data_IF_318398798162
#
_entry.id   IF_318398798162
#
_cell.length_a   1.000
_cell.length_b   1.000
_cell.length_c   1.000
_cell.angle_alpha   90.00
_cell.angle_beta   90.00
_cell.angle_gamma   90.00
#
_symmetry.space_group_name_H-M   'P 1'
#
loop_
_entity.id
_entity.type
_entity.pdbx_description
1 polymer ?
#
# COMPACT_ATOMS: atom_id res chain seq x y z
N UNK A 1 31.24 -26.32 6.26
CA UNK A 1 32.28 -26.33 4.71
C UNK A 1 31.19 -27.37 4.34
N UNK A 2 31.31 -26.37 2.78
CA UNK A 2 30.79 -27.72 1.58
C UNK A 2 32.20 -28.95 1.23
N UNK A 3 31.73 -30.02 0.88
CA UNK A 3 32.94 -30.95 0.33
C UNK A 3 33.04 -31.06 -1.37
N UNK A 4 33.92 -31.40 -1.92
CA UNK A 4 33.89 -31.04 -3.30
C UNK A 4 32.85 -31.70 -4.07
N UNK A 5 32.47 -32.87 -3.67
CA UNK A 5 30.96 -33.04 -4.32
C UNK A 5 29.64 -32.24 -3.98
N UNK A 6 30.05 -31.48 -3.09
CA UNK A 6 28.72 -30.32 -2.98
C UNK A 6 29.63 -29.35 -3.53
N UNK A 7 30.15 -29.31 -3.86
CA UNK A 7 30.59 -27.81 -4.67
C UNK A 7 30.45 -28.01 -6.39
N UNK A 8 30.97 -29.49 -6.62
CA UNK A 8 30.14 -29.57 -8.27
C UNK A 8 29.07 -30.04 -8.08
N UNK A 9 28.19 -30.37 -7.31
CA UNK A 9 26.73 -30.30 -7.22
C UNK A 9 25.74 -28.66 -7.60
N UNK A 10 26.60 -27.92 -6.75
CA UNK A 10 25.97 -26.78 -6.75
C UNK A 10 26.40 -26.20 -7.53
N UNK A 11 28.17 -26.03 -8.58
CA UNK A 11 28.47 -25.83 -9.89
C UNK A 11 27.51 -25.89 -11.22
N UNK A 12 26.86 -27.56 -11.09
CA UNK A 12 25.78 -28.04 -12.14
C UNK A 12 24.40 -27.88 -11.38
N UNK A 13 23.83 -27.03 -10.98
CA UNK A 13 22.89 -26.72 -10.19
C UNK A 13 21.72 -26.69 -11.42
N UNK A 14 20.61 -26.90 -11.64
CA UNK A 14 19.54 -26.50 -12.64
C UNK A 14 18.80 -25.44 -12.45
N UNK A 15 19.11 -24.77 -11.33
CA UNK A 15 18.42 -23.95 -10.32
C UNK A 15 17.40 -23.51 -9.53
N UNK A 16 16.52 -22.64 -9.15
CA UNK A 16 15.46 -22.79 -8.04
C UNK A 16 14.71 -23.97 -7.80
N UNK A 17 14.69 -24.72 -8.65
CA UNK A 17 13.84 -25.54 -8.66
C UNK A 17 15.18 -27.41 -8.43
N UNK A 18 16.16 -26.73 -8.07
CA UNK A 18 16.70 -28.49 -8.16
C UNK A 18 16.54 -29.07 -6.54
N UNK A 19 15.75 -30.02 -6.78
CA UNK A 19 15.64 -31.00 -5.09
C UNK A 19 17.38 -30.87 -4.57
N UNK A 20 18.30 -30.92 -4.47
CA UNK A 20 19.20 -31.60 -4.31
C UNK A 20 20.24 -30.09 -3.99
N UNK A 21 20.36 -29.29 -5.07
CA UNK A 21 21.26 -28.43 -4.95
C UNK A 21 20.67 -27.22 -5.60
N UNK A 22 19.65 -26.47 -4.63
CA UNK A 22 18.97 -25.27 -5.05
C UNK A 22 20.06 -23.92 -5.13
N UNK A 23 19.33 -23.48 -6.32
CA UNK A 23 20.00 -21.63 -6.06
C UNK A 23 18.97 -20.93 -6.82
N UNK A 24 18.32 -20.53 -5.41
CA UNK A 24 17.72 -19.86 -5.42
C UNK A 24 17.96 -18.10 -5.68
N UNK A 25 17.66 -17.18 -6.74
CA UNK A 25 17.63 -15.64 -6.17
C UNK A 25 16.36 -15.40 -5.82
N UNK A 26 15.94 -15.07 -4.61
CA UNK A 26 14.54 -14.74 -4.41
C UNK A 26 14.43 -12.75 -4.43
N UNK A 27 15.52 -12.40 -4.73
CA UNK A 27 15.31 -11.05 -5.02
C UNK A 27 15.03 -10.53 -6.20
N UNK A 28 15.31 -11.97 -7.30
CA UNK A 28 14.83 -11.71 -8.87
C UNK A 28 13.29 -12.30 -9.00
N UNK A 29 12.97 -13.54 -8.14
CA UNK A 29 11.71 -14.78 -7.95
C UNK A 29 10.29 -13.18 -7.37
N UNK A 30 10.66 -12.34 -6.45
CA UNK A 30 10.22 -11.77 -6.10
C UNK A 30 9.97 -10.32 -6.04
N UNK A 31 10.91 -9.80 -6.76
CA UNK A 31 10.72 -8.28 -6.52
C UNK A 31 10.87 -7.01 -8.10
N UNK A 32 10.11 -6.63 -9.01
CA UNK A 32 10.07 -5.81 -9.96
C UNK A 32 11.01 -4.64 -9.82
N UNK A 33 11.91 -4.73 -10.95
CA UNK A 33 12.75 -3.20 -10.90
C UNK A 33 12.62 -2.10 -10.93
N UNK A 34 11.30 -1.65 -11.05
CA UNK A 34 10.30 -0.57 -11.17
C UNK A 34 9.06 -0.66 -9.93
N UNK A 35 9.01 0.37 -9.32
CA UNK A 35 7.71 0.66 -8.93
C UNK A 35 6.71 1.76 -9.73
N UNK A 36 5.66 2.01 -9.59
CA UNK A 36 4.62 2.72 -10.20
C UNK A 36 4.43 3.68 -8.89
N UNK A 37 4.96 5.30 -8.81
CA UNK A 37 4.25 6.30 -8.39
C UNK A 37 3.54 7.51 -9.59
N UNK A 38 2.14 8.03 -8.91
CA UNK A 38 1.21 8.67 -9.92
C UNK A 38 0.75 10.03 -8.84
N UNK A 39 0.97 11.23 -8.73
CA UNK A 39 0.03 12.12 -7.82
C UNK A 39 0.08 13.17 -9.18
N UNK A 40 -1.46 13.76 -8.93
CA UNK A 40 -2.10 14.71 -9.95
C UNK A 40 -2.81 15.83 -8.20
N UNK A 41 -2.61 17.04 -8.38
CA UNK A 41 -3.55 17.54 -8.19
C UNK A 41 -3.92 19.24 -8.49
N UNK A 42 -5.21 19.25 -8.45
CA UNK A 42 -5.68 20.25 -8.67
C UNK A 42 -6.31 21.09 -7.58
N UNK A 43 -6.01 22.58 -7.81
CA UNK A 43 -6.23 23.86 -7.00
C UNK A 43 -6.88 24.80 -7.73
N UNK A 44 -8.28 25.78 -7.21
CA UNK A 44 -9.13 25.89 -7.59
C UNK A 44 -9.45 27.23 -6.44
N UNK A 45 -8.80 28.28 -6.61
CA UNK A 45 -9.12 29.10 -5.58
C UNK A 45 -9.97 30.67 -6.39
N UNK A 46 -11.09 31.23 -5.41
CA UNK A 46 -12.01 32.34 -6.37
C UNK A 46 -12.84 33.10 -5.69
N UNK A 47 -13.13 33.89 -5.93
CA UNK A 47 -14.13 34.82 -5.34
C UNK A 47 -14.38 36.11 -5.62
N UNK A 48 -15.57 37.08 -4.72
CA UNK A 48 -15.97 38.09 -4.80
C UNK A 48 -16.05 38.86 -3.34
N UNK A 49 -16.21 40.12 -2.99
CA UNK A 49 -16.32 40.92 -1.86
C UNK A 49 -17.37 39.72 -0.91
N UNK A 50 -18.52 39.09 -1.43
CA UNK A 50 -18.85 38.60 -0.52
C UNK A 50 -18.79 37.00 -0.54
N UNK A 51 -18.51 36.36 -1.09
CA UNK A 51 -17.92 34.87 -1.36
C UNK A 51 -16.48 34.64 -2.12
N UNK A 52 -16.15 33.98 -1.14
CA UNK A 52 -14.47 33.30 -1.18
C UNK A 52 -14.30 31.83 -1.10
N UNK A 53 -14.08 30.89 -1.76
CA UNK A 53 -14.01 29.52 -2.14
C UNK A 53 -12.65 29.04 -2.30
N UNK A 54 -12.37 28.09 -1.88
CA UNK A 54 -11.15 27.35 -2.90
C UNK A 54 -11.82 25.94 -2.80
N UNK A 55 -11.55 25.12 -3.62
CA UNK A 55 -11.31 23.56 -3.84
C UNK A 55 -9.94 23.13 -4.20
N UNK A 56 -9.35 22.15 -3.59
CA UNK A 56 -7.82 21.06 -3.71
C UNK A 56 -8.94 19.47 -3.87
N UNK A 57 -8.25 19.27 -5.09
CA UNK A 57 -8.47 17.70 -5.72
C UNK A 57 -7.26 17.15 -5.72
N UNK A 58 -6.93 15.89 -5.34
CA UNK A 58 -5.47 15.23 -5.06
C UNK A 58 -6.04 13.85 -5.49
N UNK A 59 -5.37 13.37 -6.09
CA UNK A 59 -4.91 11.70 -6.48
C UNK A 59 -3.25 11.52 -6.07
N UNK A 60 -3.47 10.29 -5.90
CA UNK A 60 -1.87 9.31 -5.39
C UNK A 60 -2.29 8.21 -5.63
N UNK A 61 -1.45 7.61 -6.54
CA UNK A 61 -1.55 6.29 -7.13
C UNK A 61 -0.15 5.56 -7.09
N UNK A 62 0.14 4.38 -6.46
CA UNK A 62 1.16 3.53 -7.13
C UNK A 62 1.18 2.21 -6.12
N UNK A 63 2.51 1.56 -6.81
CA UNK A 63 2.63 -0.33 -6.84
C UNK A 63 4.03 0.15 -5.71
N UNK A 64 3.58 -1.25 -4.87
CA UNK A 64 4.88 -1.63 -4.76
C UNK A 64 6.09 -2.30 -5.49
N UNK A 65 7.19 -2.30 -5.11
CA UNK A 65 8.10 -3.21 -5.72
C UNK A 65 8.06 -4.74 -6.12
N UNK A 66 7.38 -5.31 -5.18
CA UNK A 66 7.33 -6.48 -5.24
C UNK A 66 6.36 -7.21 -6.16
N UNK A 67 7.27 -8.30 -6.87
CA UNK A 67 6.44 -9.26 -8.10
C UNK A 67 5.85 -10.52 -7.57
N UNK A 68 4.78 -10.13 -6.60
CA UNK A 68 4.04 -11.07 -6.14
C UNK A 68 2.47 -11.43 -7.01
N UNK A 69 1.87 -12.33 -6.71
CA UNK A 69 0.40 -12.46 -7.16
C UNK A 69 -0.71 -11.27 -6.87
N UNK A 70 -0.41 -10.93 -5.81
CA UNK A 70 -1.29 -9.25 -5.66
C UNK A 70 0.54 -8.13 -5.22
N UNK A 71 0.35 -7.65 -6.38
CA UNK A 71 1.16 -6.40 -5.67
C UNK A 71 0.63 -5.53 -5.09
N UNK A 72 1.38 -5.07 -3.81
CA UNK A 72 1.22 -3.91 -3.58
C UNK A 72 0.29 -2.82 -4.01
N UNK A 73 -0.38 -2.28 -3.96
CA UNK A 73 -1.32 -1.14 -4.50
C UNK A 73 -2.21 -0.01 -3.04
N UNK A 74 -1.49 1.15 -3.64
CA UNK A 74 -2.55 2.40 -3.21
C UNK A 74 -2.84 3.45 -3.79
N UNK A 75 -4.15 3.33 -4.12
CA UNK A 75 -4.92 4.30 -4.57
C UNK A 75 -5.49 5.51 -3.52
N UNK A 76 -5.12 6.52 -3.42
CA UNK A 76 -5.82 8.06 -2.27
C UNK A 76 -6.66 8.99 -3.10
N UNK A 77 -7.81 9.32 -3.30
CA UNK A 77 -8.42 10.40 -3.55
C UNK A 77 -8.83 11.16 -2.10
N UNK A 78 -8.22 12.41 -2.46
CA UNK A 78 -8.65 13.37 -1.23
C UNK A 78 -9.66 14.82 -2.01
N UNK A 79 -10.36 15.20 -1.30
CA UNK A 79 -10.95 16.32 -1.92
C UNK A 79 -11.18 17.16 -0.13
N UNK A 80 -10.94 18.86 -0.80
CA UNK A 80 -10.74 19.47 0.24
C UNK A 80 -11.79 21.23 -0.47
N UNK A 81 -13.24 21.10 0.20
CA UNK A 81 -13.86 22.63 0.11
C UNK A 81 -13.74 23.38 0.99
N UNK A 82 -13.29 24.27 0.93
CA UNK A 82 -13.76 25.73 1.82
C UNK A 82 -14.36 26.97 1.12
N UNK A 83 -15.55 27.07 2.02
CA UNK A 83 -16.29 28.44 1.62
C UNK A 83 -16.48 29.37 2.91
N UNK A 84 -16.31 30.89 2.20
CA UNK A 84 -16.69 31.57 3.30
C UNK A 84 -17.78 32.38 2.28
N UNK A 85 -18.59 32.80 3.22
CA UNK A 85 -20.39 33.81 2.58
C UNK A 85 -20.48 34.72 3.49
N UNK A 86 -20.58 35.98 3.23
CA UNK A 86 -20.85 37.24 3.53
C UNK A 86 -22.18 37.31 3.56
N UNK A 87 -23.03 37.00 4.28
CA UNK A 87 -24.08 36.88 4.46
C UNK A 87 -24.86 38.49 4.38
N UNK A 88 -24.38 39.29 5.12
CA UNK A 88 -24.60 40.56 5.93
C UNK A 88 -23.24 41.00 5.94
N UNK A 89 -23.27 42.02 6.58
CA UNK A 89 -21.87 43.30 6.87
C UNK A 89 -21.15 42.89 8.29
N UNK A 90 -22.80 42.02 9.08
CA UNK A 90 -22.24 41.45 10.33
C UNK A 90 -22.11 39.82 10.30
N UNK A 91 -22.52 39.35 8.89
CA UNK A 91 -22.41 37.67 9.26
C UNK A 91 -21.86 36.97 8.56
N UNK A 92 -20.89 36.18 8.59
CA UNK A 92 -20.05 35.34 7.81
C UNK A 92 -20.79 33.85 7.93
N UNK A 93 -20.57 33.33 7.35
CA UNK A 93 -20.80 31.95 6.88
C UNK A 93 -19.89 31.09 6.35
N UNK A 94 -19.20 30.32 7.31
CA UNK A 94 -17.57 29.67 6.66
C UNK A 94 -18.46 27.99 6.66
N UNK A 95 -17.60 26.81 5.37
CA UNK A 95 -18.29 25.47 5.46
C UNK A 95 -16.93 25.18 5.17
N UNK A 96 -16.46 24.19 5.75
CA UNK A 96 -15.23 23.45 5.46
C UNK A 96 -15.59 21.86 5.13
N UNK A 97 -15.41 21.29 4.06
CA UNK A 97 -15.02 19.66 3.90
C UNK A 97 -13.98 19.14 3.44
N UNK A 98 -13.96 18.53 3.86
CA UNK A 98 -12.76 17.65 3.80
C UNK A 98 -13.15 16.10 3.53
N UNK A 99 -12.73 14.97 2.49
CA UNK A 99 -13.10 13.99 2.49
C UNK A 99 -11.46 13.24 1.95
N UNK A 100 -11.60 12.01 2.39
CA UNK A 100 -9.97 11.25 2.17
C UNK A 100 -10.86 9.87 1.67
N UNK A 101 -10.57 9.51 0.87
CA UNK A 101 -11.01 7.53 0.07
C UNK A 101 -9.51 7.28 0.04
N UNK A 102 -9.41 6.34 0.87
CA UNK A 102 -7.88 5.11 0.21
C UNK A 102 -8.33 3.88 0.41
N UNK A 103 -7.87 3.31 -0.93
CA UNK A 103 -7.64 1.75 -1.24
C UNK A 103 -6.12 1.41 -1.26
N UNK A 104 -6.48 0.60 -0.43
CA UNK A 104 -4.99 -0.23 -0.11
C UNK A 104 -5.13 -1.70 -0.62
N UNK A 105 -3.99 -2.13 -1.29
CA UNK A 105 -4.58 -4.10 -1.80
C UNK A 105 -2.78 -4.78 -1.65
N UNK A 106 -2.90 -5.44 -0.83
CA UNK A 106 -1.24 -6.34 -0.21
C UNK A 106 -1.50 -7.75 -0.62
N UNK A 107 -0.48 -8.73 -0.71
CA UNK A 107 -0.57 -10.05 -0.56
C UNK A 107 -0.51 -10.71 1.00
N UNK A 108 -0.68 -12.20 1.01
CA UNK A 108 -0.63 -12.51 2.38
C UNK A 108 0.76 -12.20 3.30
N UNK A 109 2.19 -11.79 2.50
CA UNK A 109 3.24 -11.22 3.47
C UNK A 109 3.41 -9.65 2.94
N UNK A 110 2.83 -8.50 4.01
CA UNK A 110 3.28 -7.36 4.18
C UNK A 110 4.92 -7.16 3.72
N UNK A 111 5.20 -6.02 3.38
CA UNK A 111 6.12 -5.53 2.85
C UNK A 111 7.45 -5.92 3.93
N UNK A 112 7.04 -5.58 4.94
CA UNK A 112 8.51 -5.74 6.36
C UNK A 112 8.49 -7.49 6.18
N UNK A 113 7.56 -8.38 5.83
CA UNK A 113 7.82 -10.01 5.92
C UNK A 113 8.53 -10.49 5.01
N UNK A 114 8.17 -9.51 3.64
CA UNK A 114 8.59 -10.00 2.63
C UNK A 114 10.06 -9.60 2.14
N UNK A 115 10.24 -8.39 2.92
CA UNK A 115 12.12 -8.03 3.16
C UNK A 115 13.00 -8.59 4.07
N UNK A 116 12.04 -9.20 5.10
CA UNK A 116 12.60 -9.85 6.20
C UNK A 116 13.18 -11.25 5.38
N UNK A 117 12.15 -11.71 4.73
CA UNK A 117 12.33 -12.77 3.76
C UNK A 117 13.54 -13.05 3.15
N UNK A 118 13.65 -12.25 2.34
CA UNK A 118 15.16 -11.94 1.10
C UNK A 118 15.93 -11.38 1.77
N UNK A 119 16.20 -10.83 2.87
CA UNK A 119 17.34 -10.55 3.61
C UNK A 119 17.78 -11.95 4.25
N UNK A 120 16.69 -13.21 4.72
CA UNK A 120 17.48 -14.16 5.50
C UNK A 120 17.67 -15.53 4.93
N UNK A 121 16.91 -15.47 3.48
CA UNK A 121 16.79 -16.83 2.46
C UNK A 121 18.36 -16.75 2.33
N UNK A 122 18.70 -18.09 2.19
CA UNK A 122 19.77 -18.68 1.59
C UNK A 122 19.76 -19.05 0.17
N UNK A 123 20.26 -18.69 -0.97
CA UNK A 123 20.04 -19.13 -2.10
C UNK A 123 20.12 -20.99 -2.29
N UNK A 124 20.51 -21.41 -1.32
CA UNK A 124 20.80 -23.36 -1.62
C UNK A 124 20.06 -23.61 -0.06
N UNK A 125 19.48 -22.73 0.54
CA UNK A 125 18.09 -23.39 1.79
C UNK A 125 17.60 -24.26 1.44
N UNK A 126 16.74 -24.26 0.27
CA UNK A 126 15.59 -25.09 -0.33
C UNK A 126 15.22 -24.76 -1.55
N UNK A 127 14.52 -25.49 -2.37
CA UNK A 127 14.29 -25.42 -3.63
C UNK A 127 12.94 -24.66 -3.61
N UNK A 128 12.28 -23.14 -4.51
CA UNK A 128 11.31 -22.65 -4.53
C UNK A 128 10.23 -24.01 -5.03
N UNK A 129 10.20 -24.64 -5.19
CA UNK A 129 9.15 -25.77 -6.62
C UNK A 129 9.71 -27.19 -6.16
N UNK A 130 8.71 -28.13 -5.90
CA UNK A 130 9.14 -29.20 -5.95
C UNK A 130 8.37 -29.83 -7.11
N UNK A 131 8.28 -30.68 -7.97
CA UNK A 131 7.66 -31.95 -8.65
C UNK A 131 7.18 -33.09 -7.75
N UNK A 132 6.18 -33.71 -8.00
CA UNK A 132 5.80 -35.00 -7.62
C UNK A 132 6.24 -35.58 -8.10
N UNK A 133 6.61 -36.00 -9.11
CA UNK A 133 7.39 -37.06 -9.63
C UNK A 133 8.59 -36.90 -9.16
N UNK A 134 9.55 -35.80 -8.87
CA UNK A 134 11.15 -36.20 -8.04
C UNK A 134 10.57 -36.13 -6.86
N UNK A 135 9.73 -35.91 -6.00
CA UNK A 135 9.86 -36.48 -4.43
C UNK A 135 9.02 -37.53 -3.89
N UNK A 136 7.94 -37.84 -5.00
CA UNK A 136 7.44 -39.29 -4.46
C UNK A 136 6.08 -38.67 -3.59
N UNK A 137 6.26 -37.40 -3.62
CA UNK A 137 4.86 -37.16 -2.36
C UNK A 137 3.49 -36.70 -3.51
N UNK A 138 2.51 -36.58 -3.07
CA UNK A 138 1.16 -36.16 -3.43
C UNK A 138 1.23 -35.03 -3.71
N UNK A 139 1.03 -34.35 -4.61
CA UNK A 139 1.08 -32.92 -4.72
C UNK A 139 -0.16 -32.37 -3.96
N UNK A 140 0.61 -30.71 -3.91
CA UNK A 140 -1.28 -30.18 -3.28
C UNK A 140 -2.54 -30.25 -4.06
N UNK A 141 -3.56 -29.83 -3.64
CA UNK A 141 -4.39 -29.80 -4.43
C UNK A 141 -4.57 -28.59 -5.73
N UNK A 142 -4.90 -29.09 -6.58
CA UNK A 142 -5.87 -27.65 -7.62
C UNK A 142 -4.72 -27.03 -8.48
N UNK A 143 -3.43 -27.89 -8.93
CA UNK A 143 -2.32 -27.67 -8.99
C UNK A 143 -1.32 -26.49 -9.07
N UNK A 144 -1.41 -26.62 -7.69
CA UNK A 144 -0.48 -25.75 -6.88
C UNK A 144 0.64 -26.71 -6.69
N UNK A 145 1.50 -26.27 -7.09
CA UNK A 145 3.38 -26.86 -6.92
C UNK A 145 3.75 -27.01 -5.17
N UNK A 146 4.55 -28.52 -4.94
CA UNK A 146 4.78 -28.43 -3.53
C UNK A 146 5.86 -27.36 -3.28
N UNK A 147 6.10 -26.77 -2.05
CA UNK A 147 7.24 -25.57 -1.66
C UNK A 147 8.47 -26.42 -1.05
N UNK A 148 9.66 -25.95 -1.12
CA UNK A 148 10.84 -26.15 -0.07
C UNK A 148 10.69 -25.56 0.86
N UNK A 149 10.95 -26.60 2.26
CA UNK A 149 11.18 -26.02 3.54
C UNK A 149 12.24 -26.16 4.09
N UNK A 150 12.53 -25.25 5.18
CA UNK A 150 13.81 -26.03 6.07
C UNK A 150 13.63 -26.18 7.87
N UNK A 151 14.26 -26.50 8.38
CA UNK A 151 13.98 -26.34 9.77
C UNK A 151 14.26 -24.90 10.35
N UNK A 152 15.01 -24.25 9.77
CA UNK A 152 15.65 -22.73 10.24
C UNK A 152 14.45 -21.91 9.46
N UNK A 153 13.58 -22.38 8.44
CA UNK A 153 13.08 -22.02 7.49
C UNK A 153 11.39 -22.77 7.09
N UNK A 154 10.55 -22.76 7.95
CA UNK A 154 9.56 -23.39 7.51
C UNK A 154 8.16 -23.29 7.20
N UNK A 155 8.48 -21.66 6.76
CA UNK A 155 7.26 -21.17 5.69
C UNK A 155 8.40 -20.73 4.46
N UNK A 156 7.74 -20.61 3.24
CA UNK A 156 8.21 -20.60 1.95
C UNK A 156 7.56 -19.26 1.87
N UNK A 157 8.61 -18.77 1.41
CA UNK A 157 8.46 -16.87 1.20
C UNK A 157 7.30 -16.93 -0.23
N UNK A 158 8.33 -17.45 -1.34
CA UNK A 158 7.52 -17.60 -2.42
C UNK A 158 6.43 -18.32 -2.47
N UNK A 159 6.30 -19.37 -1.59
CA UNK A 159 4.76 -19.75 -1.53
C UNK A 159 3.94 -19.01 -0.89
N UNK A 160 3.75 -18.18 -0.10
CA UNK A 160 2.93 -17.21 0.62
C UNK A 160 2.43 -15.66 0.07
N UNK A 161 3.43 -15.62 -1.02
CA UNK A 161 3.46 -14.23 -1.71
C UNK A 161 2.84 -14.78 -3.17
N UNK A 162 2.96 -15.95 -3.53
CA UNK A 162 2.23 -16.34 -4.88
C UNK A 162 1.29 -17.11 -5.05
N UNK A 163 0.70 -17.72 -3.80
CA UNK A 163 -0.22 -19.05 -3.54
C UNK A 163 -0.76 -17.88 -2.36
N UNK A 164 -0.68 -17.31 -1.72
CA UNK A 164 -1.61 -16.86 -0.40
C UNK A 164 -2.61 -16.35 -0.82
N UNK A 165 -3.26 -15.79 0.29
CA UNK A 165 -4.37 -14.75 -0.15
C UNK A 165 -4.05 -13.52 -0.17
N UNK A 166 -4.80 -12.75 0.24
CA UNK A 166 -4.71 -10.89 0.02
C UNK A 166 -5.40 -10.22 0.77
N UNK A 167 -5.12 -8.85 1.13
CA UNK A 167 -6.03 -7.82 2.08
C UNK A 167 -6.08 -6.88 1.42
N UNK A 168 -7.58 -6.30 1.42
CA UNK A 168 -8.03 -5.34 0.39
C UNK A 168 -8.62 -4.79 1.54
N UNK A 169 -8.28 -3.48 1.66
CA UNK A 169 -8.75 -2.17 2.54
C UNK A 169 -9.04 -1.23 2.14
N UNK A 170 -10.52 -0.27 2.37
CA UNK A 170 -10.79 0.91 2.19
C UNK A 170 -11.15 1.58 2.96
N UNK A 171 -10.54 2.52 3.62
CA UNK A 171 -10.38 3.73 4.12
C UNK A 171 -10.90 4.84 3.95
N UNK A 172 -12.39 5.15 4.31
CA UNK A 172 -12.98 6.49 3.80
C UNK A 172 -13.24 7.75 5.12
N UNK A 173 -12.36 8.38 5.19
CA UNK A 173 -12.61 9.72 6.29
C UNK A 173 -13.30 10.42 5.54
N UNK A 174 -14.29 11.44 6.09
CA UNK A 174 -15.17 13.09 5.74
C UNK A 174 -15.07 13.72 7.31
N UNK A 175 -14.63 14.94 7.11
CA UNK A 175 -14.83 15.81 7.99
C UNK A 175 -15.78 17.10 7.49
N UNK A 176 -16.29 17.89 8.53
CA UNK A 176 -17.39 18.99 8.04
C UNK A 176 -16.98 19.99 8.72
N UNK A 177 -17.48 20.94 8.70
CA UNK A 177 -16.99 22.03 9.74
C UNK A 177 -18.03 23.26 9.34
N UNK A 178 -18.59 23.48 9.83
CA UNK A 178 -19.76 24.71 9.43
C UNK A 178 -19.72 25.99 10.99
N UNK A 179 -19.12 26.99 10.30
CA UNK A 179 -18.77 27.94 11.30
C UNK A 179 -20.05 29.18 10.99
N UNK A 180 -20.21 30.12 12.11
CA UNK A 180 -21.17 31.34 12.25
C UNK A 180 -19.51 32.46 12.69
N UNK A 181 -19.98 33.09 11.94
CA UNK A 181 -18.90 35.12 12.49
C UNK A 181 -19.88 35.50 12.25
N UNK A 182 -19.79 36.20 13.55
CA UNK A 182 -20.79 37.73 13.69
C UNK A 182 -19.44 38.86 14.21
N UNK A 183 -19.78 39.99 12.89
CA UNK A 183 -18.99 41.20 13.46
C UNK A 183 -20.04 41.87 13.98
N UNK A 184 -19.87 42.31 15.61
CA UNK A 184 -20.51 42.99 16.43
C UNK A 184 -19.96 44.67 16.59
N UNK A 185 -19.51 44.83 16.23
CA UNK A 185 -18.46 46.33 16.31
C UNK A 185 -20.07 47.62 16.35
N UNK A 186 -20.96 47.20 15.91
CA UNK A 186 -22.40 48.14 16.37
C UNK A 186 -22.97 48.09 17.39
N UNK A 187 -22.56 46.71 18.16
CA UNK A 187 -22.43 47.09 19.68
C UNK A 187 -21.59 47.49 20.33
N UNK A 188 -20.57 47.07 20.15
CA UNK A 188 -19.23 47.91 20.67
C UNK A 188 -17.74 47.22 20.15
N UNK A 189 -17.18 48.53 19.76
CA UNK A 189 -15.95 48.23 18.87
C UNK A 189 -15.36 47.43 18.80
N UNK A 190 -14.93 46.27 17.86
CA UNK A 190 -14.03 45.38 17.98
C UNK A 190 -14.46 43.87 18.53
N UNK A 191 -15.84 44.03 19.27
CA UNK A 191 -16.69 42.97 19.23
C UNK A 191 -16.94 41.83 18.78
N UNK A 192 -16.70 40.69 18.54
CA UNK A 192 -16.75 39.61 17.63
C UNK A 192 -17.70 38.07 18.19
N UNK A 193 -18.34 37.64 17.65
CA UNK A 193 -19.10 36.28 18.45
C UNK A 193 -18.80 35.34 16.95
N UNK A 194 -18.68 34.09 17.56
CA UNK A 194 -18.24 32.87 16.49
C UNK A 194 -19.09 31.52 16.99
N UNK A 195 -19.45 30.84 16.13
CA UNK A 195 -20.13 29.25 16.87
C UNK A 195 -19.46 28.26 15.84
N UNK A 196 -19.13 26.84 15.96
CA UNK A 196 -19.10 26.29 14.86
C UNK A 196 -18.91 24.76 15.35
N UNK A 197 -19.67 23.77 14.33
CA UNK A 197 -20.42 22.64 14.48
C UNK A 197 -19.32 21.78 13.73
N UNK A 198 -18.58 20.89 14.22
CA UNK A 198 -17.78 19.64 13.56
C UNK A 198 -18.29 18.55 13.46
N UNK A 199 -17.96 17.62 12.65
CA UNK A 199 -19.03 16.03 11.86
C UNK A 199 -18.00 15.56 11.01
#
# INVERSE_FOLDING_TARGET
>A
YYNQKQLEGYKNSKGANDLLYPNVDLYDQLLNKNANYRKVSFDMTGGTDRVRYALIAGYVGGSGFEDVAYTPQLNRLTLRGNLDFNVTDFLTISADVAGRMEMRKWGQLDCGQVFTALSTHRPNEYPLTMSTEETGLAGGSDGIPLFGASLRQPMNAYAETMYGGYTDERYTRSQTNIGLKFDLDMLTKGLKAGAFLSF
#
